data_IF_533845430363
#
_entry.id   IF_533845430363
#
_cell.length_a   1.000
_cell.length_b   1.000
_cell.length_c   1.000
_cell.angle_alpha   90.00
_cell.angle_beta   90.00
_cell.angle_gamma   90.00
#
_symmetry.space_group_name_H-M   'P 1'
#
loop_
_entity.id
_entity.type
_entity.pdbx_description
1 polymer ?
#
# COMPACT_ATOMS: atom_id res chain seq x y z
N UNK A 1 -30.16 -24.97 24.16
CA UNK A 1 -29.24 -24.32 22.91
C UNK A 1 -27.53 -24.85 23.47
N UNK A 2 -26.88 -24.57 22.57
CA UNK A 2 -25.55 -24.97 22.72
C UNK A 2 -24.90 -23.97 23.50
N UNK A 3 -24.75 -23.54 24.22
CA UNK A 3 -23.87 -22.71 25.21
C UNK A 3 -22.68 -21.81 24.65
N UNK A 4 -23.08 -20.88 23.84
CA UNK A 4 -21.67 -20.52 22.75
C UNK A 4 -20.64 -20.20 23.45
N UNK A 5 -19.19 -20.82 23.48
CA UNK A 5 -18.21 -20.22 24.23
C UNK A 5 -17.84 -19.07 23.85
N UNK A 6 -18.18 -18.13 25.36
CA UNK A 6 -17.87 -16.67 25.07
C UNK A 6 -15.95 -16.30 24.47
N UNK A 7 -15.78 -15.37 23.20
CA UNK A 7 -14.80 -14.59 22.62
C UNK A 7 -14.32 -13.47 24.07
N UNK A 8 -13.03 -13.21 22.94
CA UNK A 8 -12.99 -11.70 23.85
C UNK A 8 -13.33 -10.57 23.48
N UNK A 9 -13.81 -10.67 22.00
CA UNK A 9 -14.38 -9.53 20.88
C UNK A 9 -15.77 -9.46 21.62
N UNK A 10 -16.14 -10.18 22.20
CA UNK A 10 -17.82 -10.36 22.77
C UNK A 10 -17.71 -10.25 24.10
N UNK A 11 -16.62 -10.10 25.11
CA UNK A 11 -16.79 -9.83 26.19
C UNK A 11 -18.08 -8.83 26.95
N UNK A 12 -17.98 -8.06 26.41
CA UNK A 12 -18.72 -6.78 26.70
C UNK A 12 -20.40 -7.14 27.15
N UNK A 13 -20.09 -7.90 26.91
CA UNK A 13 -22.07 -8.86 26.81
C UNK A 13 -22.50 -9.82 27.89
N UNK A 14 -21.02 -10.17 28.56
CA UNK A 14 -20.88 -10.69 29.91
C UNK A 14 -20.62 -9.92 31.24
N UNK A 15 -21.17 -8.97 30.62
CA UNK A 15 -20.40 -7.97 32.48
C UNK A 15 -21.55 -8.10 33.61
N UNK A 16 -20.68 -8.57 34.81
CA UNK A 16 -21.22 -9.05 35.75
C UNK A 16 -21.43 -10.76 36.25
N UNK A 17 -21.63 -11.21 34.67
CA UNK A 17 -21.21 -12.69 34.81
C UNK A 17 -19.85 -13.63 34.73
N UNK A 18 -19.97 -14.89 35.10
CA UNK A 18 -18.90 -15.42 35.22
C UNK A 18 -19.09 -16.28 33.89
N UNK A 19 -17.60 -16.14 33.36
CA UNK A 19 -17.49 -17.05 31.96
C UNK A 19 -16.15 -17.70 32.25
N UNK A 20 -15.86 -19.02 30.79
CA UNK A 20 -14.42 -19.21 30.79
C UNK A 20 -14.12 -18.87 29.21
N UNK A 21 -12.45 -18.35 29.36
CA UNK A 21 -12.15 -17.68 28.24
C UNK A 21 -10.88 -18.89 28.03
N UNK A 22 -10.87 -19.16 26.88
CA UNK A 22 -9.63 -20.03 26.09
C UNK A 22 -8.74 -18.90 25.03
N UNK A 23 -7.56 -19.48 25.72
CA UNK A 23 -6.48 -18.90 24.63
C UNK A 23 -5.23 -19.05 25.41
N UNK A 24 -4.38 -18.03 24.71
CA UNK A 24 -2.95 -17.66 24.71
C UNK A 24 -2.19 -16.57 25.87
N UNK A 25 -1.26 -17.21 26.99
CA UNK A 25 -0.98 -15.81 27.72
C UNK A 25 0.25 -15.30 26.80
N UNK A 26 -0.77 -14.00 26.44
CA UNK A 26 0.23 -12.84 25.46
C UNK A 26 1.26 -11.80 26.74
N UNK A 27 0.78 -11.78 27.60
CA UNK A 27 1.76 -10.90 28.77
C UNK A 27 1.48 -11.30 29.91
N UNK A 28 1.94 -11.03 31.26
CA UNK A 28 2.37 -11.56 32.70
C UNK A 28 2.66 -10.06 33.54
N UNK A 29 2.19 -9.72 34.30
CA UNK A 29 3.20 -8.64 35.27
C UNK A 29 2.05 -9.21 36.96
N UNK A 30 3.10 -9.10 37.81
CA UNK A 30 2.80 -8.91 39.32
C UNK A 30 2.71 -8.16 39.95
N UNK A 31 1.90 -7.78 40.84
CA UNK A 31 1.90 -6.61 42.33
C UNK A 31 1.37 -6.81 43.27
N UNK A 32 2.60 -7.53 44.19
CA UNK A 32 2.32 -7.81 45.20
C UNK A 32 1.69 -9.78 45.43
N UNK A 33 0.58 -9.49 45.76
CA UNK A 33 -0.15 -10.43 45.98
C UNK A 33 -1.30 -10.68 44.74
N UNK A 34 -1.49 -9.15 43.75
CA UNK A 34 -2.17 -10.11 42.55
C UNK A 34 -1.14 -9.53 41.00
N UNK A 35 -2.17 -10.79 40.07
CA UNK A 35 -1.23 -10.85 38.89
C UNK A 35 -1.89 -10.39 38.07
N UNK A 36 -1.78 -9.48 37.07
CA UNK A 36 -2.27 -9.59 35.76
C UNK A 36 -1.61 -10.35 34.59
N UNK A 37 -2.66 -11.08 33.82
CA UNK A 37 -2.15 -12.14 32.84
C UNK A 37 -2.92 -11.25 31.89
N UNK A 38 -2.56 -10.83 30.83
CA UNK A 38 -3.01 -10.44 29.23
C UNK A 38 -3.18 -11.62 28.45
N UNK A 39 -4.86 -12.21 28.15
CA UNK A 39 -5.27 -13.35 27.57
C UNK A 39 -5.70 -13.07 25.87
N UNK A 40 -4.59 -13.36 25.05
CA UNK A 40 -5.37 -13.53 23.56
C UNK A 40 -6.16 -15.12 23.20
N UNK A 41 -6.75 -14.66 22.56
CA UNK A 41 -7.56 -15.80 22.10
C UNK A 41 -7.98 -15.66 20.60
N UNK A 42 -7.32 -14.88 19.51
CA UNK A 42 -7.44 -14.47 18.20
C UNK A 42 -8.30 -13.43 17.43
N UNK A 43 -9.39 -13.27 18.53
CA UNK A 43 -10.43 -12.02 18.42
C UNK A 43 -9.81 -11.04 19.14
N UNK A 44 -9.04 -11.24 20.59
CA UNK A 44 -8.61 -9.62 20.94
C UNK A 44 -7.57 -9.94 22.35
N UNK A 45 -7.58 -8.87 23.03
CA UNK A 45 -6.89 -8.82 24.46
C UNK A 45 -7.47 -8.89 25.52
N UNK A 46 -7.76 -9.48 26.84
CA UNK A 46 -8.52 -9.12 27.49
C UNK A 46 -7.62 -8.67 28.59
N UNK A 47 -7.59 -8.60 30.24
CA UNK A 47 -6.97 -8.65 31.42
C UNK A 47 -7.73 -9.37 32.25
N UNK A 48 -6.91 -10.54 32.78
CA UNK A 48 -7.18 -11.66 33.89
C UNK A 48 -6.30 -11.31 34.94
N UNK A 49 -7.30 -10.74 36.18
CA UNK A 49 -6.71 -10.33 37.13
C UNK A 49 -6.73 -11.43 38.39
N UNK A 50 -5.41 -12.22 38.86
CA UNK A 50 -5.48 -13.06 39.57
C UNK A 50 -5.50 -12.47 40.83
N UNK A 51 -6.26 -12.69 42.14
CA UNK A 51 -5.61 -11.98 43.42
C UNK A 51 -5.64 -14.03 44.45
N UNK A 52 -4.17 -13.52 44.76
CA UNK A 52 -4.07 -14.94 46.04
C UNK A 52 -5.55 -15.16 47.06
N UNK A 53 -6.05 -13.89 47.19
CA UNK A 53 -7.38 -14.01 48.49
C UNK A 53 -8.81 -15.05 47.58
N UNK A 54 -8.58 -15.24 46.08
CA UNK A 54 -9.56 -15.52 45.13
C UNK A 54 -9.57 -16.69 44.70
N UNK A 55 -8.33 -17.22 44.45
CA UNK A 55 -7.76 -18.47 43.91
C UNK A 55 -7.05 -19.33 45.15
N UNK A 56 -7.02 -20.76 44.28
CA UNK A 56 -6.58 -21.84 45.30
C UNK A 56 -4.79 -21.47 45.40
N UNK A 57 -4.12 -22.13 46.45
CA UNK A 57 -2.83 -22.11 46.39
C UNK A 57 -1.91 -22.43 45.44
N UNK A 58 -2.41 -23.97 44.78
CA UNK A 58 -1.92 -24.30 43.55
C UNK A 58 -2.21 -23.41 42.24
N UNK A 59 -2.87 -22.55 41.97
CA UNK A 59 -3.05 -21.56 40.79
C UNK A 59 -2.40 -20.48 41.16
N UNK A 60 -2.18 -20.30 42.43
CA UNK A 60 -1.26 -18.90 42.94
C UNK A 60 -0.12 -19.48 43.02
N UNK A 61 0.50 -20.82 42.92
CA UNK A 61 1.81 -21.10 42.27
C UNK A 61 1.95 -21.18 41.18
N UNK A 62 1.38 -21.38 40.42
CA UNK A 62 1.37 -21.05 38.70
C UNK A 62 2.36 -19.81 38.23
N UNK A 63 2.41 -18.87 38.62
CA UNK A 63 2.42 -17.83 38.14
C UNK A 63 4.33 -17.76 37.41
N UNK A 64 4.77 -18.90 38.17
CA UNK A 64 6.27 -18.85 38.09
C UNK A 64 6.52 -19.78 36.77
N UNK A 65 5.39 -20.81 36.59
CA UNK A 65 5.57 -21.31 35.57
C UNK A 65 5.04 -21.00 33.69
N UNK A 66 3.99 -20.12 34.48
CA UNK A 66 3.09 -19.99 33.22
C UNK A 66 4.50 -19.07 32.73
N UNK A 67 4.36 -19.14 30.84
CA UNK A 67 5.37 -18.55 30.03
C UNK A 67 4.72 -17.95 28.69
N UNK A 68 5.14 -17.10 28.03
CA UNK A 68 4.64 -16.50 26.77
C UNK A 68 3.77 -17.81 25.73
N UNK A 69 2.84 -17.60 25.19
CA UNK A 69 2.04 -18.51 24.99
C UNK A 69 1.58 -19.63 25.52
N UNK A 70 1.69 -19.71 26.60
CA UNK A 70 1.24 -21.24 27.41
C UNK A 70 -0.77 -20.99 26.95
N UNK A 71 -1.16 -22.12 26.51
CA UNK A 71 -2.55 -22.36 26.24
C UNK A 71 -3.48 -22.16 27.85
N UNK A 72 -4.32 -21.86 27.74
CA UNK A 72 -5.07 -21.58 29.19
C UNK A 72 -6.67 -21.37 28.95
N UNK A 73 -7.33 -21.98 30.04
CA UNK A 73 -8.64 -21.48 30.07
C UNK A 73 -9.10 -21.01 31.54
N UNK A 74 -9.06 -19.70 31.10
CA UNK A 74 -9.35 -18.88 32.52
C UNK A 74 -11.00 -18.96 32.73
N UNK A 75 -11.61 -18.95 33.68
CA UNK A 75 -12.66 -19.17 34.26
C UNK A 75 -12.55 -17.45 35.41
N UNK A 76 -13.80 -16.36 35.46
CA UNK A 76 -13.68 -15.83 35.89
C UNK A 76 -14.93 -14.69 35.75
N UNK A 77 -15.18 -13.71 36.60
CA UNK A 77 -16.30 -13.03 36.77
C UNK A 77 -16.13 -11.06 35.89
N UNK A 78 -16.62 -11.48 34.54
CA UNK A 78 -16.35 -10.11 33.89
C UNK A 78 -16.86 -9.11 34.76
N UNK A 79 -15.67 -8.10 34.44
CA UNK A 79 -16.38 -6.79 35.35
C UNK A 79 -15.58 -5.99 34.20
N UNK A 80 -16.41 -4.49 34.11
CA UNK A 80 -16.26 -3.23 33.22
C UNK A 80 -15.63 -2.49 33.97
N UNK A 81 -14.06 -2.14 33.57
CA UNK A 81 -13.09 -1.17 33.95
C UNK A 81 -12.49 -0.26 32.83
N UNK A 82 -12.62 0.93 32.63
CA UNK A 82 -12.23 2.22 32.17
C UNK A 82 -10.62 2.05 31.61
N UNK A 83 -10.28 1.32 32.47
CA UNK A 83 -8.62 1.59 33.11
C UNK A 83 -7.52 0.17 31.63
N UNK A 84 -9.14 -1.16 32.00
CA UNK A 84 -8.12 -2.45 31.18
C UNK A 84 -8.57 -2.03 29.87
N UNK A 85 -7.71 -3.20 28.75
CA UNK A 85 -7.86 -2.69 27.81
C UNK A 85 -9.09 -3.69 27.13
N UNK A 86 -9.31 -2.68 26.05
CA UNK A 86 -11.03 -3.34 25.92
C UNK A 86 -12.23 -2.45 27.04
N UNK A 87 -11.98 -2.00 27.76
CA UNK A 87 -12.69 -1.20 28.76
C UNK A 87 -13.32 -2.60 29.46
N UNK A 88 -12.97 -3.75 29.75
CA UNK A 88 -13.48 -4.67 30.73
C UNK A 88 -12.21 -5.90 30.89
N UNK A 89 -12.37 -6.13 31.83
CA UNK A 89 -11.46 -7.14 32.19
C UNK A 89 -12.02 -8.50 33.02
N UNK A 90 -11.36 -9.83 33.47
CA UNK A 90 -11.79 -10.71 34.18
C UNK A 90 -11.22 -11.27 35.51
N UNK A 91 -12.02 -10.89 36.60
CA UNK A 91 -11.75 -11.56 37.79
C UNK A 91 -11.10 -12.98 38.04
N UNK A 92 -10.16 -13.54 38.05
CA UNK A 92 -10.00 -15.56 37.62
C UNK A 92 -10.21 -15.71 39.42
N UNK A 93 -11.50 -16.69 39.24
CA UNK A 93 -10.98 -17.55 40.01
C UNK A 93 -11.09 -19.24 39.50
N UNK A 94 -11.13 -19.26 38.49
CA UNK A 94 -9.82 -20.69 38.22
C UNK A 94 -8.80 -20.44 36.49
N UNK A 95 -8.00 -21.09 36.89
CA UNK A 95 -6.85 -21.64 35.64
C UNK A 95 -6.68 -22.84 35.64
N UNK A 96 -7.22 -23.48 33.85
CA UNK A 96 -7.04 -24.49 33.43
C UNK A 96 -5.47 -24.45 32.26
N UNK A 97 -4.36 -24.81 33.09
CA UNK A 97 -3.13 -25.08 32.15
C UNK A 97 -3.34 -26.38 30.96
N UNK A 98 -3.56 -25.85 29.67
CA UNK A 98 -3.34 -26.95 28.90
C UNK A 98 -2.28 -27.50 28.14
N UNK A 99 -1.48 -26.09 28.18
CA UNK A 99 -0.13 -26.36 28.13
C UNK A 99 0.70 -25.39 28.44
N UNK A 100 2.28 -25.60 28.70
CA UNK A 100 2.92 -24.87 29.35
C UNK A 100 3.85 -24.74 28.09
N UNK A 101 4.04 -23.20 27.25
CA UNK A 101 5.03 -23.64 26.39
C UNK A 101 6.36 -23.11 26.21
N UNK A 102 7.34 -23.97 25.69
CA UNK A 102 9.02 -23.52 26.43
C UNK A 102 9.32 -23.34 25.36
N UNK A 103 10.37 -22.15 25.30
CA UNK A 103 11.46 -21.94 24.39
C UNK A 103 10.63 -20.75 23.64
N UNK A 104 10.01 -20.07 23.41
CA UNK A 104 9.18 -19.34 22.93
C UNK A 104 9.65 -18.56 22.20
N UNK A 105 9.81 -18.26 20.47
CA UNK A 105 11.42 -17.48 20.54
C UNK A 105 10.95 -16.47 20.01
N UNK A 106 9.67 -15.63 20.05
CA UNK A 106 9.11 -14.27 19.75
C UNK A 106 8.96 -13.61 21.70
N UNK A 107 10.03 -13.25 22.12
CA UNK A 107 9.55 -12.73 23.61
C UNK A 107 9.57 -10.62 23.46
N UNK A 108 8.39 -10.16 23.88
CA UNK A 108 8.65 -9.03 24.35
C UNK A 108 9.36 -8.22 24.08
N UNK A 109 10.73 -8.80 24.13
CA UNK A 109 12.13 -7.72 23.65
C UNK A 109 12.27 -7.26 21.79
N UNK A 110 12.33 -6.45 21.70
CA UNK A 110 12.53 -6.53 19.92
C UNK A 110 13.97 -7.09 19.48
N UNK A 111 13.08 -8.03 18.70
CA UNK A 111 14.11 -8.82 17.57
C UNK A 111 14.24 -8.69 16.18
N UNK A 112 15.66 -8.85 16.07
CA UNK A 112 16.01 -8.37 14.28
C UNK A 112 14.96 -8.70 13.43
N UNK A 113 14.96 -7.88 12.38
CA UNK A 113 13.82 -8.78 10.82
C UNK A 113 14.14 -9.90 10.68
N UNK A 114 15.39 -10.28 10.57
CA UNK A 114 15.61 -11.38 9.78
C UNK A 114 15.26 -12.72 10.98
N UNK A 115 15.36 -12.59 12.14
CA UNK A 115 15.13 -13.83 13.28
C UNK A 115 13.93 -13.68 12.82
N UNK A 116 12.58 -12.29 13.18
CA UNK A 116 11.43 -12.84 12.76
C UNK A 116 11.25 -13.43 11.73
N UNK A 117 11.51 -13.16 10.45
CA UNK A 117 10.98 -14.03 9.16
C UNK A 117 11.44 -15.28 9.74
N UNK A 118 12.43 -15.90 9.98
CA UNK A 118 12.95 -17.23 10.45
C UNK A 118 11.74 -17.38 11.22
N UNK A 119 10.64 -17.37 11.97
CA UNK A 119 9.96 -17.40 12.55
C UNK A 119 8.33 -17.09 12.17
N UNK A 120 7.96 -16.40 10.97
CA UNK A 120 6.76 -16.09 10.07
C UNK A 120 5.75 -16.70 10.74
N UNK A 121 5.71 -18.16 11.21
CA UNK A 121 4.69 -18.68 11.45
C UNK A 121 4.10 -18.39 13.21
N UNK A 122 4.87 -17.18 13.51
CA UNK A 122 4.32 -16.91 14.77
C UNK A 122 4.61 -15.53 14.51
N UNK A 123 4.48 -14.71 13.71
CA UNK A 123 4.47 -13.41 13.03
C UNK A 123 4.37 -12.94 11.92
N UNK A 124 3.18 -12.46 11.47
CA UNK A 124 2.66 -12.24 10.08
C UNK A 124 3.68 -10.25 9.89
N UNK A 125 4.20 -10.46 8.47
CA UNK A 125 4.36 -9.15 8.08
C UNK A 125 3.17 -8.65 7.19
N UNK A 126 3.48 -7.15 7.52
CA UNK A 126 2.60 -6.67 6.43
C UNK A 126 3.65 -5.33 5.70
N UNK A 127 3.15 -5.04 4.48
CA UNK A 127 4.16 -4.11 3.94
C UNK A 127 3.29 -3.06 3.52
N UNK A 128 4.04 -1.71 3.60
CA UNK A 128 3.34 -0.52 2.75
C UNK A 128 2.87 -0.47 1.32
N UNK A 129 1.51 -0.26 1.22
CA UNK A 129 1.35 -0.48 -0.41
C UNK A 129 2.54 0.56 -1.50
N UNK A 130 2.78 0.43 -2.29
CA UNK A 130 3.28 1.03 -3.56
C UNK A 130 2.10 1.75 -4.43
N UNK A 131 1.16 0.98 -4.63
CA UNK A 131 0.21 1.68 -5.57
C UNK A 131 -1.10 0.45 -4.96
N UNK A 132 -2.46 1.02 -5.28
CA UNK A 132 -3.82 0.52 -5.04
C UNK A 132 -3.72 -0.80 -6.09
N UNK A 133 -3.13 -0.40 -7.69
CA UNK A 133 -3.83 -0.86 -8.47
C UNK A 133 -4.57 -2.29 -8.74
N UNK A 134 -3.32 -3.61 -7.94
CA UNK A 134 -3.90 -4.78 -8.12
C UNK A 134 -5.35 -4.86 -7.53
N UNK A 135 -5.39 -4.10 -6.54
CA UNK A 135 -6.98 -3.85 -5.75
C UNK A 135 -8.21 -3.29 -6.68
N UNK A 136 -7.78 -1.94 -7.24
CA UNK A 136 -8.31 -1.77 -8.18
C UNK A 136 -9.10 -2.22 -9.69
N UNK A 137 -7.84 -3.52 -9.98
CA UNK A 137 -8.54 -4.52 -10.99
C UNK A 137 -9.38 -5.00 -10.65
N UNK A 138 -9.40 -5.52 -9.34
CA UNK A 138 -10.06 -6.16 -8.60
C UNK A 138 -11.74 -5.56 -8.58
N UNK A 139 -11.82 -4.47 -8.00
CA UNK A 139 -12.79 -3.21 -8.21
C UNK A 139 -13.41 -2.87 -9.35
N UNK A 140 -12.48 -2.80 -10.51
CA UNK A 140 -13.33 -2.39 -11.80
C UNK A 140 -13.74 -3.79 -12.43
N UNK A 141 -13.50 -4.65 -11.85
CA UNK A 141 -14.06 -6.11 -12.32
C UNK A 141 -15.33 -6.29 -11.90
N UNK A 142 -15.63 -5.48 -10.23
CA UNK A 142 -17.07 -5.26 -9.78
C UNK A 142 -17.47 -4.56 -9.88
N UNK A 143 -17.29 -3.07 -10.13
CA UNK A 143 -17.87 -1.95 -10.60
C UNK A 143 -17.83 -0.69 -11.78
N UNK A 144 -16.90 -1.78 -12.80
CA UNK A 144 -16.83 -1.34 -14.15
C UNK A 144 -15.87 -0.23 -14.36
N UNK A 145 -15.77 0.91 -13.31
CA UNK A 145 -15.06 2.42 -13.47
C UNK A 145 -14.89 2.59 -11.60
N UNK A 146 -13.53 2.70 -11.42
CA UNK A 146 -13.30 2.49 -9.86
C UNK A 146 -11.92 3.87 -9.86
N UNK A 147 -12.00 3.97 -8.84
CA UNK A 147 -10.51 5.00 -8.84
C UNK A 147 -10.19 5.08 -7.29
N UNK A 148 -8.75 4.88 -6.54
CA UNK A 148 -8.56 5.28 -5.15
C UNK A 148 -7.88 6.53 -5.37
N UNK A 149 -7.52 7.31 -3.82
CA UNK A 149 -6.86 8.27 -3.40
C UNK A 149 -6.11 7.85 -2.33
N UNK A 150 -5.05 7.60 -2.13
CA UNK A 150 -4.82 7.50 -0.83
C UNK A 150 -2.93 7.62 -0.98
N UNK A 151 -2.05 7.78 0.31
CA UNK A 151 -0.64 7.44 0.02
C UNK A 151 -0.63 6.13 0.01
N UNK A 152 0.73 6.53 -0.55
CA UNK A 152 1.84 5.20 -1.52
C UNK A 152 3.14 5.50 -0.69
N UNK A 153 4.05 3.96 -0.90
CA UNK A 153 4.95 4.64 -0.11
C UNK A 153 6.16 3.88 -0.83
N UNK A 154 7.00 4.80 -1.12
CA UNK A 154 8.55 3.95 -1.72
C UNK A 154 9.75 3.93 -1.33
N UNK A 155 10.24 2.84 -1.07
CA UNK A 155 11.31 2.79 -0.24
C UNK A 155 12.88 2.67 -1.23
N UNK A 156 12.67 3.60 -2.29
CA UNK A 156 13.95 3.31 -3.36
C UNK A 156 14.83 4.71 -2.44
N UNK A 157 16.14 3.85 -2.69
CA UNK A 157 17.51 4.65 -2.60
C UNK A 157 17.51 5.60 -3.18
N UNK A 158 16.76 6.62 -3.51
CA UNK A 158 17.19 7.74 -4.59
C UNK A 158 17.04 9.10 -3.75
N UNK A 159 18.09 10.38 -4.06
CA UNK A 159 17.70 11.64 -3.18
C UNK A 159 17.24 12.63 -4.29
N UNK A 160 16.74 12.59 -5.59
CA UNK A 160 16.62 12.93 -6.47
C UNK A 160 15.48 14.33 -5.87
N UNK A 161 15.24 15.51 -6.57
CA UNK A 161 13.86 16.85 -6.63
C UNK A 161 12.83 15.43 -6.82
N UNK A 162 12.63 14.92 -7.34
CA UNK A 162 11.31 14.18 -7.93
C UNK A 162 10.61 12.57 -6.93
N UNK A 163 11.37 12.70 -6.06
CA UNK A 163 11.25 11.55 -4.96
C UNK A 163 10.64 11.50 -3.70
N UNK A 164 9.50 11.03 -3.15
CA UNK A 164 9.45 10.98 -1.87
C UNK A 164 9.40 9.34 -1.54
N UNK A 165 9.14 9.45 0.28
CA UNK A 165 9.20 8.16 0.51
C UNK A 165 7.53 7.96 1.31
N UNK A 166 6.76 8.70 1.21
CA UNK A 166 5.31 9.24 1.26
C UNK A 166 4.58 10.05 0.26
N UNK A 167 4.12 9.68 -0.50
CA UNK A 167 3.44 10.38 -1.55
C UNK A 167 1.68 10.13 -1.97
N UNK A 168 0.94 10.87 -2.38
CA UNK A 168 -0.32 10.74 -2.71
C UNK A 168 -0.43 10.10 -4.39
N UNK A 169 -1.02 9.27 -4.37
CA UNK A 169 -1.34 8.95 -5.49
C UNK A 169 -3.25 8.72 -5.65
N UNK A 170 -3.63 9.19 -7.49
CA UNK A 170 -5.33 9.03 -8.17
C UNK A 170 -4.85 7.70 -8.92
N UNK A 171 -5.20 6.96 -8.51
CA UNK A 171 -5.18 5.52 -9.61
C UNK A 171 -6.61 4.64 -10.00
N UNK A 172 -7.05 5.62 -10.66
CA UNK A 172 -7.90 4.98 -11.71
C UNK A 172 -7.76 3.71 -12.48
N UNK A 173 -8.65 2.57 -12.59
CA UNK A 173 -8.68 1.67 -13.37
C UNK A 173 -10.15 1.45 -13.86
N UNK A 174 -10.29 1.10 -15.07
CA UNK A 174 -11.61 1.13 -15.97
C UNK A 174 -11.43 -0.89 -16.70
N UNK A 175 -12.81 -1.23 -16.41
CA UNK A 175 -12.82 -2.30 -16.81
C UNK A 175 -13.51 -1.81 -18.40
N UNK A 176 -13.31 -3.05 -19.34
CA UNK A 176 -13.40 -2.94 -20.94
C UNK A 176 -12.49 -1.43 -21.77
N UNK A 177 -11.82 -1.07 -20.84
CA UNK A 177 -10.66 -0.38 -21.71
C UNK A 177 -9.56 -0.41 -22.31
N UNK A 178 -9.19 -0.06 -23.32
CA UNK A 178 -7.44 -0.46 -23.90
C UNK A 178 -6.82 0.15 -23.39
N UNK A 179 -4.97 1.16 -23.99
CA UNK A 179 -4.60 1.75 -23.78
C UNK A 179 -4.79 3.06 -24.50
N UNK A 180 -5.33 2.99 -25.64
CA UNK A 180 -5.99 4.31 -25.86
C UNK A 180 -7.24 5.29 -24.83
N UNK A 181 -7.90 4.15 -24.57
CA UNK A 181 -9.15 4.50 -23.71
C UNK A 181 -8.55 5.60 -22.92
N UNK A 182 -7.72 4.35 -22.15
CA UNK A 182 -6.75 5.06 -21.05
C UNK A 182 -5.85 6.32 -21.24
N UNK A 183 -4.92 6.25 -22.05
CA UNK A 183 -4.37 7.75 -22.65
C UNK A 183 -5.92 8.55 -22.86
N UNK A 184 -7.09 9.07 -23.36
CA UNK A 184 -7.71 9.51 -23.69
C UNK A 184 -8.34 9.98 -22.17
N UNK A 185 -8.40 9.41 -20.88
CA UNK A 185 -9.40 9.74 -20.03
C UNK A 185 -8.09 10.51 -19.16
N UNK A 186 -6.67 10.01 -19.06
CA UNK A 186 -5.66 10.49 -18.75
C UNK A 186 -5.39 11.85 -19.17
N UNK A 187 -5.46 11.91 -20.72
CA UNK A 187 -5.52 13.85 -21.03
C UNK A 187 -6.32 14.44 -20.47
N UNK A 188 -8.23 13.81 -20.45
CA UNK A 188 -9.30 14.44 -20.24
C UNK A 188 -8.79 14.79 -18.33
N UNK A 189 -8.37 14.15 -17.63
CA UNK A 189 -8.34 14.27 -16.16
C UNK A 189 -7.37 15.21 -16.11
N UNK A 190 -5.78 15.46 -16.53
CA UNK A 190 -4.94 16.31 -16.14
C UNK A 190 -5.42 17.60 -17.27
N UNK A 191 -5.81 17.92 -18.00
CA UNK A 191 -6.66 19.35 -18.97
C UNK A 191 -7.76 19.56 -17.61
N UNK A 192 -8.57 19.13 -17.40
CA UNK A 192 -9.34 19.29 -16.36
C UNK A 192 -8.65 19.94 -15.16
N UNK A 193 -7.78 19.41 -14.39
CA UNK A 193 -7.35 19.64 -13.31
C UNK A 193 -6.57 20.81 -13.30
N UNK A 194 -6.01 21.26 -14.72
CA UNK A 194 -5.17 22.19 -15.34
C UNK A 194 -5.58 23.72 -15.10
N UNK A 195 -6.92 23.48 -16.06
CA UNK A 195 -8.18 24.21 -16.49
C UNK A 195 -9.21 24.80 -14.77
N UNK A 196 -8.99 24.09 -14.31
CA UNK A 196 -9.29 24.30 -13.17
C UNK A 196 -8.75 24.96 -12.01
N UNK A 197 -7.27 24.90 -12.01
CA UNK A 197 -6.90 25.46 -10.84
C UNK A 197 -6.27 27.10 -11.80
N UNK A 198 -6.13 26.89 -13.35
CA UNK A 198 -5.97 28.43 -13.74
C UNK A 198 -7.10 29.06 -13.48
N UNK A 199 -8.59 28.71 -13.50
CA UNK A 199 -9.84 29.29 -13.63
C UNK A 199 -10.20 29.82 -11.64
N UNK A 200 -9.55 29.27 -10.93
CA UNK A 200 -10.22 28.47 -9.83
C UNK A 200 -8.70 29.42 -8.67
N UNK A 201 -7.52 29.43 -8.92
CA UNK A 201 -6.98 29.28 -8.57
C UNK A 201 -5.63 30.64 -8.79
N UNK A 202 -5.89 31.29 -9.77
CA UNK A 202 -5.44 31.95 -10.34
C UNK A 202 -4.46 33.45 -9.25
N UNK A 203 -5.40 33.70 -8.18
CA UNK A 203 -4.63 34.40 -7.33
C UNK A 203 -3.60 33.54 -6.14
N UNK A 204 -3.71 32.26 -6.20
CA UNK A 204 -2.28 31.44 -5.34
C UNK A 204 -0.95 31.13 -6.41
N UNK A 205 -1.23 31.34 -7.83
CA UNK A 205 -0.64 31.28 -8.70
C UNK A 205 0.22 32.43 -9.07
N UNK A 206 -0.78 34.17 -8.82
CA UNK A 206 0.05 35.14 -8.79
C UNK A 206 1.10 35.44 -7.70
N UNK A 207 0.21 35.03 -6.32
CA UNK A 207 1.16 34.83 -5.22
C UNK A 207 2.20 34.17 -5.47
N UNK A 208 2.40 33.17 -5.82
CA UNK A 208 3.98 32.19 -5.66
C UNK A 208 4.70 32.97 -7.07
N UNK A 209 4.03 34.00 -7.85
CA UNK A 209 5.22 34.26 -8.77
C UNK A 209 5.15 33.25 -9.96
N UNK A 210 3.70 32.31 -10.11
CA UNK A 210 3.88 31.22 -11.19
C UNK A 210 3.47 31.85 -12.76
N UNK A 211 4.74 32.05 -13.85
CA UNK A 211 4.10 32.13 -15.08
C UNK A 211 3.07 30.62 -15.51
N UNK A 212 2.03 31.28 -15.80
CA UNK A 212 0.74 30.38 -16.57
C UNK A 212 0.95 30.07 -18.18
N UNK A 213 1.49 30.72 -18.70
CA UNK A 213 1.92 30.42 -19.79
C UNK A 213 2.09 29.79 -21.00
N UNK A 214 2.41 28.41 -19.91
CA UNK A 214 2.53 27.06 -20.14
C UNK A 214 1.23 26.16 -19.82
N UNK A 215 0.80 26.36 -18.75
CA UNK A 215 -0.45 25.60 -18.46
C UNK A 215 -1.66 26.49 -19.24
N UNK A 216 -2.04 27.51 -19.65
CA UNK A 216 -2.65 27.77 -20.34
C UNK A 216 -2.48 27.00 -22.07
N UNK A 217 -1.30 26.86 -22.41
CA UNK A 217 -1.67 25.29 -23.47
C UNK A 217 -2.09 24.27 -23.26
N UNK A 218 -2.36 23.71 -22.32
CA UNK A 218 -2.36 22.63 -21.85
C UNK A 218 -4.42 22.73 -21.92
N UNK A 219 -4.07 22.21 -23.42
CA UNK A 219 -5.21 21.73 -24.43
C UNK A 219 -5.28 20.12 -25.01
N UNK A 220 -6.32 19.65 -24.87
CA UNK A 220 -6.21 18.63 -25.96
C UNK A 220 -6.39 19.00 -27.38
N UNK A 221 -5.72 17.72 -28.06
CA UNK A 221 -5.08 16.50 -27.85
C UNK A 221 -3.88 17.02 -27.19
N UNK A 222 -2.65 16.08 -26.57
CA UNK A 222 -1.94 16.01 -26.18
C UNK A 222 -1.07 14.91 -27.16
N UNK A 223 -0.05 16.07 -27.63
CA UNK A 223 1.28 14.78 -27.87
C UNK A 223 1.11 13.54 -27.43
N UNK A 224 1.37 12.36 -28.64
CA UNK A 224 1.45 10.94 -28.05
C UNK A 224 2.57 10.45 -29.12
N UNK A 225 3.83 9.90 -28.28
CA UNK A 225 4.41 9.56 -29.51
C UNK A 225 5.38 8.02 -28.72
N UNK A 226 5.60 7.12 -29.53
CA UNK A 226 6.29 6.03 -29.43
C UNK A 226 7.17 5.94 -28.64
N UNK A 227 7.73 5.48 -27.43
CA UNK A 227 8.74 4.76 -27.03
C UNK A 227 9.94 5.30 -28.35
N UNK A 228 9.87 4.76 -29.18
CA UNK A 228 11.09 4.53 -30.66
C UNK A 228 11.65 6.43 -30.82
N UNK A 229 9.86 7.06 -31.06
CA UNK A 229 9.86 8.12 -31.27
C UNK A 229 10.90 9.50 -30.17
N UNK A 230 10.21 8.78 -29.02
CA UNK A 230 11.16 9.27 -28.21
C UNK A 230 12.83 8.96 -28.04
N UNK A 231 12.71 7.91 -27.98
CA UNK A 231 14.41 7.64 -28.27
C UNK A 231 14.97 8.17 -29.88
N UNK A 232 13.86 8.56 -30.48
CA UNK A 232 14.88 9.30 -31.79
C UNK A 232 15.19 10.88 -31.33
N UNK A 233 14.43 11.60 -30.69
CA UNK A 233 14.46 13.04 -29.93
C UNK A 233 15.82 13.02 -29.05
N UNK A 234 15.77 11.92 -28.17
CA UNK A 234 17.52 12.01 -27.70
C UNK A 234 18.65 11.87 -27.75
N UNK A 235 18.71 10.94 -29.37
CA UNK A 235 19.58 10.76 -30.16
C UNK A 235 19.94 12.23 -31.29
N UNK A 236 18.84 12.61 -31.45
CA UNK A 236 19.06 14.19 -31.99
C UNK A 236 19.60 15.24 -30.86
N UNK A 237 19.16 15.03 -29.63
CA UNK A 237 19.70 16.30 -28.96
C UNK A 237 21.14 15.93 -28.76
N UNK A 238 21.43 14.78 -29.27
CA UNK A 238 23.00 14.24 -28.43
C UNK A 238 23.03 13.42 -27.15
N UNK A 239 21.86 13.10 -26.54
CA UNK A 239 22.15 12.13 -25.61
C UNK A 239 22.60 10.84 -25.42
N UNK A 240 23.43 10.45 -24.43
CA UNK A 240 24.17 9.18 -24.77
C UNK A 240 22.84 8.03 -24.12
N UNK A 241 22.02 7.82 -24.78
CA UNK A 241 20.71 6.88 -24.83
C UNK A 241 20.40 5.77 -25.39
N UNK A 242 20.72 4.14 -24.77
CA UNK A 242 20.41 3.13 -25.35
C UNK A 242 19.61 2.61 -25.06
N UNK A 243 19.24 2.75 -26.55
CA UNK A 243 17.56 2.03 -26.59
C UNK A 243 17.71 0.33 -26.19
N UNK A 244 16.46 0.08 -25.74
CA UNK A 244 15.81 -0.98 -24.98
C UNK A 244 16.16 -0.18 -23.23
N UNK A 245 16.57 0.87 -22.69
CA UNK A 245 16.69 1.11 -21.62
C UNK A 245 15.46 1.72 -21.32
N UNK A 246 14.83 2.35 -19.58
CA UNK A 246 13.95 2.73 -19.31
C UNK A 246 14.60 4.44 -19.72
N UNK A 247 13.67 5.59 -19.37
CA UNK A 247 14.26 6.78 -19.61
C UNK A 247 14.09 6.89 -18.03
N UNK A 248 15.80 7.92 -17.86
CA UNK A 248 16.14 8.16 -16.92
C UNK A 248 15.73 9.74 -16.45
N UNK A 249 15.54 10.13 -15.58
CA UNK A 249 15.05 11.77 -15.22
C UNK A 249 15.75 12.73 -16.22
N UNK A 250 16.78 12.44 -16.55
CA UNK A 250 17.91 13.60 -17.72
C UNK A 250 16.66 13.42 -18.96
N UNK A 251 16.71 12.23 -19.43
CA UNK A 251 16.13 11.78 -20.74
C UNK A 251 14.23 12.01 -20.93
N UNK A 252 13.88 11.96 -19.61
CA UNK A 252 12.39 12.53 -19.62
C UNK A 252 11.95 14.38 -19.45
N UNK A 253 13.56 14.85 -19.21
CA UNK A 253 13.69 16.23 -19.02
C UNK A 253 13.99 16.74 -20.53
N UNK A 254 14.85 15.71 -21.33
CA UNK A 254 14.92 16.02 -22.62
C UNK A 254 14.03 16.01 -23.53
N UNK A 255 12.87 14.69 -23.61
CA UNK A 255 12.03 14.95 -24.15
C UNK A 255 10.70 15.79 -24.11
N UNK A 256 10.10 15.65 -22.64
CA UNK A 256 9.21 16.66 -22.26
C UNK A 256 9.56 18.37 -22.67
N UNK A 257 10.92 18.67 -22.78
CA UNK A 257 11.45 19.95 -23.10
C UNK A 257 10.88 20.31 -24.47
N UNK A 258 10.64 19.31 -25.62
CA UNK A 258 10.53 19.43 -27.07
C UNK A 258 9.26 19.73 -27.19
N UNK A 259 8.17 20.02 -26.89
CA UNK A 259 6.67 20.02 -26.26
C UNK A 259 5.99 21.38 -25.50
N UNK A 260 4.95 22.08 -25.50
CA UNK A 260 4.40 22.91 -25.18
C UNK A 260 3.65 22.71 -24.27
N UNK A 261 3.13 21.66 -23.68
CA UNK A 261 2.11 20.94 -23.26
C UNK A 261 2.46 19.53 -22.86
N UNK A 262 1.54 18.80 -22.17
CA UNK A 262 2.07 16.97 -21.44
C UNK A 262 2.16 16.60 -22.89
N UNK A 263 3.10 15.58 -22.73
CA UNK A 263 3.25 14.69 -23.69
C UNK A 263 3.14 12.89 -23.24
N UNK A 264 2.33 12.22 -23.67
CA UNK A 264 2.08 10.45 -23.41
C UNK A 264 3.42 9.93 -24.38
N UNK A 265 4.49 9.31 -23.82
CA UNK A 265 5.18 8.27 -24.57
C UNK A 265 4.19 6.83 -24.06
N UNK A 266 4.30 5.93 -25.60
CA UNK A 266 3.29 4.77 -25.36
C UNK A 266 4.36 3.18 -25.83
N UNK A 267 4.22 2.46 -25.32
CA UNK A 267 4.67 1.28 -25.84
C UNK A 267 6.07 1.28 -25.74
N UNK A 268 6.81 0.84 -24.09
CA UNK A 268 8.19 0.89 -24.14
C UNK A 268 8.30 -0.40 -24.21
N UNK A 269 9.29 -0.74 -24.60
CA UNK A 269 9.93 -2.46 -24.13
C UNK A 269 9.82 -2.99 -22.80
N UNK A 270 8.62 -4.25 -23.27
CA UNK A 270 8.06 -4.63 -22.13
C UNK A 270 9.21 -5.60 -21.07
N UNK A 271 10.42 -5.56 -21.35
CA UNK A 271 11.48 -6.22 -20.34
C UNK A 271 11.63 -4.96 -19.22
N UNK A 272 11.37 -3.95 -19.27
CA UNK A 272 11.69 -2.20 -18.76
C UNK A 272 10.21 -2.29 -17.62
N UNK A 273 9.45 -3.11 -18.13
CA UNK A 273 8.39 -2.70 -17.28
C UNK A 273 7.66 -3.86 -16.73
N UNK A 274 6.42 -3.60 -15.68
CA UNK A 274 5.98 -4.35 -14.68
C UNK A 274 5.38 -5.60 -15.34
N UNK A 275 5.08 -6.78 -14.18
CA UNK A 275 5.14 -7.92 -15.42
C UNK A 275 3.52 -7.68 -15.32
N UNK A 276 2.39 -7.07 -14.70
CA UNK A 276 1.01 -7.23 -15.33
C UNK A 276 0.97 -6.31 -16.47
N UNK A 277 1.49 -5.27 -17.36
CA UNK A 277 1.39 -4.46 -18.46
C UNK A 277 1.34 -6.14 -19.54
N UNK A 278 0.17 -5.64 -20.24
CA UNK A 278 -0.39 -6.24 -21.72
C UNK A 278 0.87 -6.09 -22.48
N UNK A 279 1.35 -7.52 -23.11
CA UNK A 279 2.22 -6.98 -24.42
C UNK A 279 1.76 -6.40 -25.73
N UNK A 280 2.02 -5.72 -26.50
CA UNK A 280 1.65 -5.56 -27.76
C UNK A 280 0.84 -6.55 -28.22
N UNK A 281 -0.11 -6.72 -28.96
CA UNK A 281 -0.03 -8.12 -29.96
C UNK A 281 0.52 -7.99 -31.55
N UNK A 282 1.33 -7.03 -31.93
CA UNK A 282 1.69 -6.64 -32.99
C UNK A 282 3.09 -6.30 -32.92
N UNK A 283 3.46 -5.94 -32.15
CA UNK A 283 4.97 -5.82 -31.73
C UNK A 283 5.67 -6.45 -30.15
N UNK A 284 5.05 -7.90 -30.02
CA UNK A 284 4.98 -8.58 -28.86
C UNK A 284 6.77 -7.73 -27.79
N UNK A 285 7.48 -7.54 -28.20
CA UNK A 285 8.43 -7.29 -27.08
C UNK A 285 8.07 -5.59 -26.75
N UNK A 286 7.40 -5.03 -27.11
CA UNK A 286 6.65 -3.69 -26.57
C UNK A 286 5.40 -4.10 -25.38
N UNK A 287 5.40 -3.46 -24.22
CA UNK A 287 4.34 -3.17 -23.51
C UNK A 287 3.44 -2.21 -23.65
N UNK A 288 1.99 -2.60 -24.26
CA UNK A 288 0.62 -1.42 -24.04
C UNK A 288 0.52 -0.51 -23.04
N UNK A 289 2.14 0.00 -22.52
CA UNK A 289 1.83 1.24 -21.46
C UNK A 289 1.92 2.46 -21.71
N UNK A 290 1.85 3.61 -21.01
CA UNK A 290 1.74 4.92 -21.25
C UNK A 290 2.23 5.95 -19.79
N UNK A 291 3.56 6.72 -20.34
CA UNK A 291 4.18 7.64 -18.86
C UNK A 291 3.46 8.93 -19.97
N UNK A 292 2.61 9.79 -18.69
CA UNK A 292 2.70 11.10 -19.01
C UNK A 292 3.47 12.27 -18.77
N UNK A 293 4.29 12.89 -19.24
CA UNK A 293 5.78 13.72 -19.26
C UNK A 293 5.26 14.86 -18.91
N UNK A 294 4.78 15.66 -17.86
CA UNK A 294 4.52 17.63 -18.10
C UNK A 294 6.03 18.16 -18.62
N UNK A 295 5.55 19.24 -18.89
CA UNK A 295 6.62 19.87 -19.71
C UNK A 295 7.12 20.43 -18.85
N UNK A 296 8.28 21.93 -19.24
CA UNK A 296 9.29 22.42 -18.73
C UNK A 296 9.82 21.40 -17.92
N UNK A 297 10.60 20.37 -18.00
CA UNK A 297 11.40 19.59 -17.73
C UNK A 297 11.02 18.88 -16.03
N UNK A 298 9.77 18.94 -15.99
CA UNK A 298 9.22 18.30 -14.94
C UNK A 298 8.76 16.25 -15.17
N UNK A 299 8.77 16.24 -16.30
CA UNK A 299 9.11 14.31 -16.02
C UNK A 299 7.53 14.08 -16.07
N UNK A 300 7.67 12.81 -15.57
CA UNK A 300 6.70 11.89 -15.75
C UNK A 300 5.32 12.26 -14.38
N UNK A 301 4.60 12.88 -14.55
CA UNK A 301 3.33 12.62 -13.83
C UNK A 301 2.02 12.20 -13.76
N UNK A 302 2.36 10.99 -14.63
CA UNK A 302 1.28 8.93 -15.05
C UNK A 302 1.72 8.38 -15.66
N UNK A 303 2.47 7.57 -14.67
CA UNK A 303 2.44 6.17 -15.95
C UNK A 303 1.21 5.12 -15.42
N UNK A 304 0.76 4.20 -16.44
CA UNK A 304 -0.33 3.45 -16.77
C UNK A 304 -0.09 2.71 -17.86
N UNK A 305 -0.88 1.78 -17.98
CA UNK A 305 -0.84 0.78 -19.39
C UNK A 305 -2.58 -0.09 -18.93
N UNK A 306 -2.82 -0.74 -20.27
CA UNK A 306 -3.47 -1.84 -20.43
C UNK A 306 -2.88 -3.12 -19.78
N UNK A 307 -3.81 -3.53 -18.79
CA UNK A 307 -3.52 -4.84 -18.22
C UNK A 307 -3.55 -6.52 -18.74
N UNK A 308 -2.78 -6.86 -18.38
CA UNK A 308 -2.88 -8.63 -19.29
C UNK A 308 -3.85 -9.45 -18.88
N UNK A 309 -4.69 -9.60 -19.70
CA UNK A 309 -6.07 -10.14 -19.60
C UNK A 309 -6.26 -11.64 -19.59
N UNK A 310 -5.00 -12.61 -20.17
CA UNK A 310 -4.58 -13.99 -20.10
C UNK A 310 -4.27 -14.36 -19.22
N UNK A 311 -5.10 -15.56 -18.73
CA UNK A 311 -4.39 -16.13 -17.71
C UNK A 311 -2.80 -16.99 -17.43
N UNK A 312 -2.67 -17.67 -18.44
CA UNK A 312 -1.77 -18.36 -18.98
C UNK A 312 -0.15 -17.66 -19.10
N UNK A 313 -0.34 -16.05 -19.75
CA UNK A 313 0.45 -15.22 -20.01
C UNK A 313 0.83 -14.68 -18.64
N UNK A 314 -0.50 -14.22 -17.84
CA UNK A 314 0.10 -13.43 -16.37
C UNK A 314 0.85 -14.74 -15.84
N UNK A 315 0.86 -16.11 -15.91
CA UNK A 315 1.46 -16.95 -14.65
C UNK A 315 2.92 -16.92 -15.35
N UNK A 316 3.28 -17.03 -16.98
CA UNK A 316 4.33 -16.75 -17.16
C UNK A 316 4.80 -15.71 -16.98
N UNK A 317 4.48 -14.68 -17.14
CA UNK A 317 5.04 -13.63 -16.46
C UNK A 317 5.40 -13.41 -15.08
N UNK A 318 4.70 -13.51 -13.94
CA UNK A 318 5.01 -13.98 -12.74
C UNK A 318 6.10 -15.03 -12.24
N UNK A 319 6.16 -16.21 -13.17
CA UNK A 319 7.55 -16.86 -13.28
C UNK A 319 8.60 -16.44 -14.03
N UNK A 320 8.28 -15.69 -14.62
CA UNK A 320 9.68 -14.84 -15.58
C UNK A 320 10.04 -13.79 -14.47
N UNK A 321 9.64 -13.22 -13.57
CA UNK A 321 10.35 -12.02 -12.43
C UNK A 321 10.23 -12.68 -11.10
N UNK A 322 10.26 -14.18 -11.23
CA UNK A 322 10.72 -14.85 -10.12
C UNK A 322 9.62 -14.22 -8.59
N UNK A 323 8.46 -14.23 -9.34
CA UNK A 323 7.32 -13.67 -7.96
C UNK A 323 6.62 -15.10 -7.43
N UNK A 324 6.88 -14.49 -5.98
CA UNK A 324 5.96 -16.13 -5.60
C UNK A 324 4.39 -16.72 -5.76
N UNK A 325 4.01 -17.31 -6.52
CA UNK A 325 2.55 -17.42 -7.23
C UNK A 325 1.51 -17.36 -6.42
N UNK A 326 1.93 -18.06 -5.35
CA UNK A 326 0.57 -17.92 -4.24
C UNK A 326 0.40 -16.83 -3.35
N UNK A 327 1.03 -15.64 -3.21
CA UNK A 327 0.94 -14.60 -3.11
C UNK A 327 -0.39 -13.51 -4.35
N UNK A 328 -0.15 -14.03 -5.35
CA UNK A 328 -0.75 -13.39 -6.46
C UNK A 328 -1.90 -14.28 -6.70
N UNK A 329 -2.65 -15.88 -6.13
CA UNK A 329 -3.65 -16.16 -6.26
C UNK A 329 -4.81 -15.60 -6.62
N UNK A 330 -5.41 -14.97 -5.68
CA UNK A 330 -6.29 -14.14 -5.95
C UNK A 330 -6.40 -13.16 -7.07
N UNK A 331 -5.08 -12.22 -7.47
CA UNK A 331 -4.87 -11.21 -8.65
C UNK A 331 -5.53 -12.22 -9.75
N UNK A 332 -4.74 -13.68 -9.47
CA UNK A 332 -5.15 -14.47 -10.74
C UNK A 332 -6.71 -15.15 -11.08
N UNK A 333 -6.76 -14.78 -9.57
CA UNK A 333 -8.42 -15.28 -9.74
C UNK A 333 -9.29 -14.50 -11.19
N UNK A 334 -9.09 -13.06 -11.00
CA UNK A 334 -9.57 -12.19 -11.82
C UNK A 334 -9.38 -12.42 -13.20
N UNK A 335 -8.50 -13.04 -13.44
CA UNK A 335 -8.21 -13.88 -14.92
C UNK A 335 -9.23 -15.05 -14.77
N UNK A 336 -9.22 -15.77 -13.99
CA UNK A 336 -10.31 -16.95 -13.63
C UNK A 336 -11.36 -16.68 -14.42
N UNK A 337 -12.22 -15.52 -13.75
CA UNK A 337 -13.89 -15.29 -13.36
C UNK A 337 -14.32 -14.24 -13.76
N UNK A 338 -14.49 -14.20 -15.23
CA UNK A 338 -15.09 -13.57 -15.95
C UNK A 338 -14.37 -11.81 -16.33
N UNK A 339 -12.65 -12.45 -16.60
CA UNK A 339 -12.20 -11.49 -16.85
C UNK A 339 -12.33 -10.55 -18.35
N UNK A 340 -12.05 -9.29 -18.97
CA UNK A 340 -12.20 -8.06 -19.46
C UNK A 340 -10.82 -7.29 -20.10
N UNK A 341 -10.48 -6.80 -20.57
CA UNK A 341 -9.60 -5.85 -21.13
C UNK A 341 -10.06 -4.98 -20.51
N UNK A 342 -8.77 -4.26 -19.91
CA UNK A 342 -9.20 -3.30 -18.89
C UNK A 342 -7.60 -3.00 -18.66
N UNK A 343 -7.96 -0.89 -18.26
CA UNK A 343 -6.77 -0.41 -18.55
C UNK A 343 -6.52 0.29 -17.20
N UNK A 344 -5.45 0.73 -16.77
CA UNK A 344 -5.39 2.31 -15.24
C UNK A 344 -4.23 2.77 -15.62
N UNK A 345 -4.42 4.06 -14.49
CA UNK A 345 -2.94 4.71 -14.53
C UNK A 345 -2.73 5.23 -12.77
N UNK A 346 -1.93 5.62 -12.41
CA UNK A 346 -1.21 6.32 -10.94
C UNK A 346 -1.05 7.68 -11.75
N UNK A 347 -1.63 8.87 -11.15
CA UNK A 347 -1.29 9.89 -10.98
C UNK A 347 -0.87 10.29 -9.59
N UNK A 348 0.67 10.65 -9.78
CA UNK A 348 1.57 11.36 -8.40
C UNK A 348 1.46 12.81 -8.29
N UNK A 349 0.63 13.04 -7.24
CA UNK A 349 -0.17 14.74 -6.80
C UNK A 349 0.84 15.45 -6.76
N UNK A 350 2.05 15.29 -6.01
CA UNK A 350 3.07 15.87 -5.35
C UNK A 350 3.62 16.49 -6.72
N UNK A 351 3.88 15.47 -7.59
CA UNK A 351 4.74 15.77 -8.81
C UNK A 351 3.73 16.67 -9.56
N UNK A 352 2.36 16.68 -10.23
CA UNK A 352 1.78 17.46 -10.69
C UNK A 352 1.28 18.65 -10.01
N UNK A 353 1.35 18.35 -8.81
CA UNK A 353 1.75 20.10 -8.12
C UNK A 353 2.74 21.07 -8.25
N UNK A 354 4.00 20.06 -8.23
CA UNK A 354 5.05 20.60 -8.52
C UNK A 354 5.09 21.32 -9.87
N UNK A 355 5.26 20.57 -11.06
CA UNK A 355 4.90 20.99 -12.08
C UNK A 355 3.61 22.52 -12.35
N UNK A 356 2.65 22.18 -11.74
CA UNK A 356 1.63 23.37 -11.87
C UNK A 356 2.28 24.52 -11.12
N UNK A 357 2.43 24.65 -9.86
CA UNK A 357 2.78 26.02 -9.11
C UNK A 357 4.49 25.84 -9.80
N UNK A 358 4.90 25.76 -10.31
CA UNK A 358 6.56 25.79 -10.53
C UNK A 358 7.69 25.73 -9.46
N UNK A 359 7.44 24.72 -8.75
CA UNK A 359 8.36 24.15 -7.72
C UNK A 359 9.38 23.39 -8.21
N UNK A 360 10.54 23.58 -7.18
CA UNK A 360 11.65 23.15 -8.17
C UNK A 360 12.41 21.47 -7.47
N UNK A 361 11.16 21.44 -6.36
CA UNK A 361 11.52 20.17 -5.48
C UNK A 361 9.83 20.01 -4.94
N UNK A 362 9.86 18.28 -5.02
CA UNK A 362 8.07 17.97 -4.83
C UNK A 362 8.18 17.85 -3.52
N UNK A 363 9.14 18.04 -2.27
CA UNK A 363 9.25 18.44 -1.26
C UNK A 363 8.31 19.43 -0.56
N UNK A 364 8.29 20.26 -1.25
CA UNK A 364 7.56 21.62 -1.00
C UNK A 364 5.93 21.80 -1.17
N UNK A 365 5.43 20.41 -2.16
CA UNK A 365 3.96 20.15 -2.34
C UNK A 365 3.33 19.19 -1.40
N UNK A 366 3.83 19.02 -0.13
CA UNK A 366 3.30 18.08 0.91
C UNK A 366 3.99 19.01 2.09
N UNK A 367 2.94 18.73 3.31
CA UNK A 367 2.88 19.46 4.53
C UNK A 367 4.32 19.51 5.08
N UNK A 368 4.73 18.13 5.55
CA UNK A 368 5.36 16.96 5.83
C UNK A 368 5.83 16.06 5.33
N UNK A 369 7.01 16.32 4.45
CA UNK A 369 7.46 15.55 3.46
C UNK A 369 8.43 14.41 4.15
N UNK A 370 8.16 13.41 3.86
CA UNK A 370 8.73 12.01 4.00
C UNK A 370 10.23 11.82 3.16
N UNK A 371 10.81 11.71 3.25
CA UNK A 371 12.80 11.62 2.51
C UNK A 371 13.54 10.82 3.05
N UNK A 372 14.09 9.86 3.25
CA UNK A 372 15.25 8.76 3.25
C UNK A 372 15.94 9.53 4.73
N UNK A 373 16.22 10.49 4.85
CA UNK A 373 17.15 11.63 5.52
C UNK A 373 16.31 12.45 6.17
N UNK A 374 14.59 12.49 6.58
CA UNK A 374 13.81 13.39 6.95
C UNK A 374 12.45 12.74 7.27
N UNK A 375 12.13 12.49 8.60
CA UNK A 375 11.30 11.72 8.97
C UNK A 375 11.01 12.35 10.19
N UNK A 376 11.30 13.56 10.72
CA UNK A 376 10.51 14.38 12.00
C UNK A 376 10.08 15.83 11.18
N UNK A 377 9.13 16.62 11.41
CA UNK A 377 8.82 17.58 10.90
C UNK A 377 9.56 18.65 11.37
#
# INVERSE_FOLDING_TARGET
MPTERPFIEDIGRYDGQEVTISGWLYNKRSSGKIWFLLLRDGTGILQCVVSKKDVNEKIFQLYDELTYESSLKVNGLVHADRRAPGGFELWVNDIEVLQIAKDYPITPKEHGVDFLMDHRHLWSKAYLTQSGQLYMEAGAMAFGKVYCFGPTFRAEKSKTRRHLTEFWMVEPEVAYADLNDIMDLAEEFVEYIVQRVLENRSEQLRTIERDTSMLEKVQRPFPRISYDQAAAILREKGLDFQYGDDFGGADETAISESFDRPVMVHRYPAEVKAFYMKNDPHEPEKALCVDMLAPEGYGEIIGGGQREDDLEILEQKIAKHNLPQEAFEWYLDLRRYGTVPHAGFGLGVERTVAWICGLKHVRETIPFPRLMYRIYP
#
